data_IF_394070876835
#
_entry.id   IF_394070876835
#
_cell.length_a   1.000
_cell.length_b   1.000
_cell.length_c   1.000
_cell.angle_alpha   90.00
_cell.angle_beta   90.00
_cell.angle_gamma   90.00
#
_symmetry.space_group_name_H-M   'P 1'
#
loop_
_entity.id
_entity.type
_entity.pdbx_description
1 polymer ?
#
# COMPACT_ATOMS: atom_id res chain seq x y z
N UNK A 1 -9.92 13.00 6.98
CA UNK A 1 -9.21 12.21 7.20
C UNK A 1 -8.68 11.47 8.61
N UNK A 2 -8.95 12.54 9.64
CA UNK A 2 -8.11 12.80 11.22
C UNK A 2 -9.22 12.12 11.86
N UNK A 3 -10.40 12.32 11.66
CA UNK A 3 -11.59 11.80 11.94
C UNK A 3 -11.82 10.31 12.38
N UNK A 4 -11.16 9.57 10.83
CA UNK A 4 -11.49 8.20 10.92
C UNK A 4 -10.63 7.46 12.13
N UNK A 5 -9.41 8.26 11.86
CA UNK A 5 -8.35 7.36 12.53
C UNK A 5 -9.13 7.19 14.24
N UNK A 6 -9.43 8.98 14.66
CA UNK A 6 -9.92 8.97 16.06
C UNK A 6 -10.94 7.79 16.03
N UNK A 7 -11.89 7.75 15.42
CA UNK A 7 -13.17 7.29 15.48
C UNK A 7 -12.91 5.64 15.82
N UNK A 8 -11.57 4.75 15.12
CA UNK A 8 -11.17 3.72 14.84
C UNK A 8 -10.69 3.44 16.49
N UNK A 9 -9.91 4.20 16.79
CA UNK A 9 -8.87 4.29 18.14
C UNK A 9 -10.35 4.62 19.12
N UNK A 10 -11.25 5.42 19.28
CA UNK A 10 -12.16 5.16 20.15
C UNK A 10 -13.09 3.91 20.15
N UNK A 11 -13.25 3.18 19.26
CA UNK A 11 -13.73 1.80 18.77
C UNK A 11 -13.15 1.13 19.26
N UNK A 12 -11.76 0.82 19.22
CA UNK A 12 -11.02 -0.35 19.62
C UNK A 12 -10.33 -0.12 21.17
N UNK A 13 -10.07 1.17 21.41
CA UNK A 13 -9.17 1.08 22.98
C UNK A 13 -10.60 1.67 23.70
N UNK A 14 -11.89 1.89 23.69
CA UNK A 14 -12.61 2.52 24.90
C UNK A 14 -14.10 1.33 25.31
N UNK A 15 -13.55 0.32 24.31
CA UNK A 15 -14.77 -1.08 24.56
C UNK A 15 -13.77 -2.05 24.78
N UNK A 16 -14.43 -3.13 25.31
CA UNK A 16 -14.28 -4.01 26.88
C UNK A 16 -12.68 -4.78 25.96
N UNK A 17 -11.92 -4.47 26.95
CA UNK A 17 -10.56 -5.71 26.80
C UNK A 17 -11.09 -6.76 25.95
N UNK A 18 -11.61 -7.39 26.52
CA UNK A 18 -12.01 -8.94 26.68
C UNK A 18 -12.42 -9.42 25.38
N UNK A 19 -13.03 -8.37 24.25
CA UNK A 19 -14.17 -8.53 23.25
C UNK A 19 -12.88 -8.62 22.23
N UNK A 20 -13.04 -9.01 21.51
CA UNK A 20 -12.05 -9.67 20.33
C UNK A 20 -12.89 -8.62 19.02
N UNK A 21 -11.88 -7.69 18.32
CA UNK A 21 -12.52 -6.27 17.60
C UNK A 21 -11.20 -7.09 16.02
N UNK A 22 -12.37 -6.80 15.06
CA UNK A 22 -11.42 -6.55 14.08
C UNK A 22 -11.91 -5.19 13.06
N UNK A 23 -10.95 -4.21 12.76
CA UNK A 23 -10.98 -3.20 11.84
C UNK A 23 -10.44 -3.45 10.45
N UNK A 24 -11.46 -3.39 9.37
CA UNK A 24 -11.31 -3.82 8.10
C UNK A 24 -11.59 -2.59 7.69
N UNK A 25 -10.49 -2.16 7.26
CA UNK A 25 -9.99 -0.66 6.05
C UNK A 25 -9.94 -1.03 4.42
N UNK A 26 -11.50 -1.07 4.13
CA UNK A 26 -10.77 -1.21 2.33
C UNK A 26 -10.84 -0.41 1.54
N UNK A 27 -10.50 -0.49 0.46
CA UNK A 27 -9.17 0.68 -0.48
C UNK A 27 -8.41 1.34 0.39
N UNK A 28 -7.90 0.85 1.17
CA UNK A 28 -6.70 1.39 2.31
C UNK A 28 -5.72 1.73 1.64
N UNK A 29 -4.89 1.87 0.01
CA UNK A 29 -4.23 2.06 -0.82
C UNK A 29 -4.15 3.84 -0.84
N UNK A 30 -5.54 4.68 -0.49
CA UNK A 30 -5.19 5.89 -0.59
C UNK A 30 -4.73 6.32 0.79
N UNK A 31 -4.91 5.40 1.89
CA UNK A 31 -4.86 5.59 3.26
C UNK A 31 -3.29 5.80 3.14
N UNK A 32 -2.55 4.85 2.68
CA UNK A 32 -0.91 4.30 3.01
C UNK A 32 -0.24 5.26 1.90
N UNK A 33 -0.63 5.72 0.57
CA UNK A 33 -0.42 6.81 -0.23
C UNK A 33 -0.02 8.26 0.39
N UNK A 34 -0.81 8.37 1.57
CA UNK A 34 -0.39 10.13 2.26
C UNK A 34 0.91 9.64 2.83
N UNK A 35 1.89 10.47 2.20
CA UNK A 35 3.51 10.52 2.87
C UNK A 35 3.22 11.52 4.41
N UNK A 36 2.33 11.36 5.36
CA UNK A 36 1.66 12.47 6.23
C UNK A 36 2.68 11.28 7.51
N UNK A 37 3.69 11.84 7.91
CA UNK A 37 4.52 10.96 9.32
C UNK A 37 3.19 10.15 10.22
N UNK A 38 1.86 11.30 10.52
CA UNK A 38 1.00 10.95 11.07
C UNK A 38 0.36 9.72 11.31
N UNK A 39 -0.03 9.55 9.79
CA UNK A 39 -0.74 8.28 9.34
C UNK A 39 0.49 6.95 9.87
N UNK A 40 1.50 7.01 9.36
CA UNK A 40 2.70 6.02 9.38
C UNK A 40 2.63 5.81 10.94
N UNK A 41 2.81 6.70 11.85
CA UNK A 41 2.70 6.49 13.68
C UNK A 41 1.57 6.42 13.75
N UNK A 42 -0.09 6.47 13.29
CA UNK A 42 -1.03 5.89 13.50
C UNK A 42 -0.91 4.62 13.39
N UNK A 43 -0.53 4.14 11.73
CA UNK A 43 -0.80 3.06 12.02
C UNK A 43 0.28 1.64 12.66
N UNK A 44 1.58 2.52 12.77
CA UNK A 44 2.39 1.98 13.83
C UNK A 44 2.00 1.67 15.35
N UNK A 45 1.58 2.59 15.74
CA UNK A 45 1.07 2.67 17.09
C UNK A 45 -0.37 2.14 17.31
N UNK A 46 -1.18 2.17 16.36
CA UNK A 46 -2.44 1.31 15.99
C UNK A 46 -2.52 -0.33 15.94
N UNK A 47 -1.68 -0.95 15.36
CA UNK A 47 -1.28 -2.23 15.21
C UNK A 47 -0.92 -2.87 16.32
N UNK A 48 0.43 -2.11 16.71
CA UNK A 48 1.18 -2.63 18.72
C UNK A 48 -0.09 -2.44 19.47
N UNK A 49 -1.15 -1.58 20.15
CA UNK A 49 -2.16 -1.55 20.64
C UNK A 49 -3.21 -2.48 20.92
N UNK A 50 -3.34 -2.70 19.54
CA UNK A 50 -4.79 -3.82 19.05
C UNK A 50 -4.03 -4.91 19.67
N UNK A 51 -3.52 -5.29 19.25
CA UNK A 51 -2.34 -6.79 19.67
C UNK A 51 -3.16 -6.95 21.32
N UNK A 52 -2.68 -5.65 21.86
CA UNK A 52 -2.63 -6.42 23.73
C UNK A 52 -4.40 -6.10 24.00
N UNK A 53 -5.21 -5.70 22.93
CA UNK A 53 -6.27 -5.43 23.51
C UNK A 53 -7.62 -6.39 22.46
N UNK A 54 -6.27 -7.75 22.29
CA UNK A 54 -7.07 -8.65 21.28
C UNK A 54 -8.23 -7.77 20.21
N UNK A 55 -7.44 -6.87 19.85
CA UNK A 55 -7.96 -6.42 18.81
C UNK A 55 -6.98 -7.08 16.91
N UNK A 56 -7.46 -6.91 16.08
CA UNK A 56 -6.54 -6.59 15.04
C UNK A 56 -7.10 -6.08 13.89
N UNK A 57 -5.77 -5.42 12.89
CA UNK A 57 -6.21 -4.62 11.97
C UNK A 57 -6.25 -4.99 10.52
N UNK A 58 -7.08 -5.02 9.82
CA UNK A 58 -6.72 -5.89 7.83
C UNK A 58 -7.05 -4.38 7.37
N UNK A 59 -5.73 -4.48 6.54
CA UNK A 59 -6.05 -3.31 5.56
C UNK A 59 -5.94 -3.93 4.35
N UNK A 60 -7.09 -3.75 3.29
CA UNK A 60 -7.28 -4.55 2.27
C UNK A 60 -6.52 -2.77 0.61
N UNK A 61 -5.79 -3.86 0.25
CA UNK A 61 -5.70 -2.23 -0.61
C UNK A 61 -5.63 -2.61 -2.28
N UNK A 62 -6.14 -1.89 -3.16
CA UNK A 62 -5.93 -2.00 -4.54
C UNK A 62 -4.39 -1.58 -5.26
N UNK A 63 -4.02 -3.38 -5.28
CA UNK A 63 -2.55 -2.40 -5.77
C UNK A 63 -2.50 -2.25 -7.31
N UNK A 64 -2.93 -0.75 -7.53
CA UNK A 64 -3.01 -0.33 -8.60
C UNK A 64 -1.47 -0.15 -9.45
N UNK A 65 -0.84 -0.92 -10.26
CA UNK A 65 0.20 -1.02 -10.93
C UNK A 65 1.63 -0.54 -10.05
N UNK A 66 1.45 -0.66 -9.06
CA UNK A 66 2.96 -0.18 -8.83
C UNK A 66 4.15 -1.11 -8.66
N UNK A 67 3.79 -2.94 -9.36
CA UNK A 67 4.72 -3.90 -9.11
C UNK A 67 4.36 -3.92 -10.77
N UNK A 68 4.78 -2.98 -11.57
CA UNK A 68 5.12 -3.26 -13.38
C UNK A 68 6.54 -2.62 -13.21
N UNK A 69 7.76 -3.57 -12.55
CA UNK A 69 9.02 -3.25 -12.68
C UNK A 69 9.42 -2.96 -13.96
N UNK A 70 9.66 -1.73 -14.78
CA UNK A 70 9.56 -0.61 -15.88
C UNK A 70 10.16 -1.97 -16.77
N UNK A 71 9.40 -2.26 -17.13
CA UNK A 71 9.80 -2.75 -18.84
C UNK A 71 11.03 -3.89 -19.39
N UNK A 72 11.01 -5.14 -19.32
CA UNK A 72 12.20 -5.68 -19.73
C UNK A 72 12.58 -5.25 -21.47
N UNK A 73 13.97 -4.51 -21.09
CA UNK A 73 14.50 -4.26 -22.00
C UNK A 73 14.47 -4.22 -23.16
N UNK A 74 14.26 -3.09 -23.87
CA UNK A 74 13.78 -3.14 -25.76
C UNK A 74 14.74 -3.58 -26.24
N UNK A 75 14.52 -4.77 -27.19
CA UNK A 75 15.49 -6.09 -27.40
C UNK A 75 16.03 -4.61 -28.76
N UNK A 76 17.01 -4.16 -28.86
CA UNK A 76 17.82 -3.46 -29.60
C UNK A 76 17.29 -4.59 -31.04
N UNK A 77 17.01 -3.97 -31.97
CA UNK A 77 16.71 -4.38 -33.37
C UNK A 77 17.75 -4.24 -33.89
N UNK A 78 18.55 -5.21 -34.05
CA UNK A 78 20.26 -5.22 -34.82
C UNK A 78 19.69 -4.42 -36.21
N UNK A 79 20.16 -4.02 -36.69
CA UNK A 79 20.15 -3.09 -37.91
C UNK A 79 20.87 -4.13 -38.46
N UNK A 80 19.16 -4.62 -39.54
CA UNK A 80 19.85 -5.41 -40.77
C UNK A 80 20.85 -5.15 -41.62
N UNK A 81 21.16 -6.06 -42.59
CA UNK A 81 22.52 -5.67 -43.44
C UNK A 81 22.38 -4.77 -44.12
N UNK A 82 23.07 -3.74 -44.40
CA UNK A 82 23.40 -2.76 -45.38
C UNK A 82 23.59 -3.43 -46.42
N UNK A 83 22.33 -2.95 -47.31
CA UNK A 83 22.58 -3.34 -49.00
C UNK A 83 23.91 -2.96 -49.80
N UNK A 84 24.41 -3.99 -50.78
CA UNK A 84 25.57 -3.71 -51.58
C UNK A 84 25.57 -2.16 -52.39
N UNK A 85 26.57 -1.63 -51.92
CA UNK A 85 26.91 -0.56 -52.73
C UNK A 85 27.26 -0.68 -54.15
N UNK A 86 26.12 -0.64 -55.18
CA UNK A 86 26.58 -0.93 -56.27
C UNK A 86 27.79 0.25 -57.04
N UNK A 87 28.79 -0.66 -57.45
CA UNK A 87 29.75 0.40 -57.44
C UNK A 87 29.23 0.41 -59.05
N UNK A 88 29.84 1.61 -59.35
CA UNK A 88 29.53 2.83 -60.81
C UNK A 88 30.58 3.42 -61.15
#
# INVERSE_FOLDING_TARGET
>A
MFSLIIYIEGRMYQSSRSAKKLCVIDEGWMLLNFKSDKIGNFIEEGYRTARRHYGAYITITRISRILNPKEPARRRRRPGPTPPTKSS
#
